data_IF_297234085324
#
_entry.id   IF_297234085324
#
_cell.length_a   1.000
_cell.length_b   1.000
_cell.length_c   1.000
_cell.angle_alpha   90.00
_cell.angle_beta   90.00
_cell.angle_gamma   90.00
#
_symmetry.space_group_name_H-M   'P 1'
#
loop_
_entity.id
_entity.type
_entity.pdbx_description
1 polymer ?
#
# COMPACT_ATOMS: atom_id res chain seq x y z
N UNK A 1 39.22 30.60 -25.68
CA UNK A 1 37.73 30.57 -26.95
C UNK A 1 37.72 29.70 -27.58
N UNK A 2 37.56 28.57 -27.05
CA UNK A 2 36.84 27.44 -27.99
C UNK A 2 35.75 27.21 -28.65
N UNK A 3 35.63 27.78 -29.41
CA UNK A 3 34.57 27.67 -30.35
C UNK A 3 33.68 26.44 -31.23
N UNK A 4 32.52 26.43 -30.50
CA UNK A 4 31.61 24.65 -30.77
C UNK A 4 30.45 25.21 -31.58
N UNK A 5 29.75 24.74 -32.54
CA UNK A 5 28.66 24.99 -32.98
C UNK A 5 27.38 24.18 -32.52
N UNK A 6 26.48 24.83 -31.94
CA UNK A 6 25.10 24.35 -31.07
C UNK A 6 24.29 24.01 -32.04
N UNK A 7 23.89 24.46 -33.31
CA UNK A 7 23.18 24.75 -34.07
C UNK A 7 23.12 25.33 -35.19
N UNK A 8 22.45 25.25 -36.30
CA UNK A 8 22.38 25.36 -37.50
C UNK A 8 21.23 26.54 -37.37
N UNK A 9 21.74 27.76 -37.89
CA UNK A 9 20.82 29.04 -37.47
C UNK A 9 18.96 28.79 -38.59
N UNK A 10 19.25 28.54 -39.53
CA UNK A 10 17.85 28.02 -40.38
C UNK A 10 17.54 26.65 -40.16
N UNK A 11 17.97 26.23 -38.84
CA UNK A 11 16.93 25.20 -38.29
C UNK A 11 16.39 25.89 -37.39
N UNK A 12 16.71 26.47 -36.49
CA UNK A 12 16.17 27.27 -35.63
C UNK A 12 15.04 27.88 -35.43
N UNK A 13 13.96 27.26 -35.40
CA UNK A 13 12.43 28.03 -35.50
C UNK A 13 12.30 28.94 -34.77
N UNK A 14 11.91 30.47 -35.33
CA UNK A 14 11.77 31.49 -34.12
C UNK A 14 10.87 31.23 -32.87
N UNK A 15 11.38 31.85 -31.81
CA UNK A 15 10.67 31.37 -30.69
C UNK A 15 10.51 30.00 -30.29
N UNK A 16 11.07 29.24 -30.37
CA UNK A 16 11.12 27.41 -30.06
C UNK A 16 12.68 27.46 -29.83
N UNK A 17 12.11 26.63 -28.25
CA UNK A 17 13.40 26.17 -27.69
C UNK A 17 13.67 25.08 -28.39
N UNK A 18 15.42 24.64 -28.81
CA UNK A 18 15.83 23.99 -29.11
C UNK A 18 17.30 23.03 -28.07
N UNK A 19 17.33 21.88 -28.16
CA UNK A 19 18.57 21.11 -27.20
C UNK A 19 19.54 21.54 -27.98
N UNK A 20 20.60 21.83 -27.14
CA UNK A 20 21.94 21.41 -27.17
C UNK A 20 22.83 21.14 -26.02
N UNK A 21 24.44 19.60 -25.71
CA UNK A 21 25.28 19.46 -24.78
C UNK A 21 26.57 19.94 -25.43
N UNK A 22 27.45 20.89 -24.73
CA UNK A 22 28.31 21.09 -24.62
C UNK A 22 29.18 20.49 -23.24
N UNK A 23 29.80 20.01 -23.21
CA UNK A 23 30.86 19.19 -22.40
C UNK A 23 29.55 18.22 -21.26
N UNK A 24 29.35 18.97 -20.19
CA UNK A 24 28.29 17.77 -19.27
C UNK A 24 26.89 18.76 -19.27
N UNK A 25 27.09 20.13 -19.78
CA UNK A 25 26.06 21.03 -19.28
C UNK A 25 25.28 21.30 -20.62
N UNK A 26 23.61 20.63 -20.19
CA UNK A 26 22.54 20.92 -20.84
C UNK A 26 22.71 22.18 -21.30
N UNK A 27 22.05 22.53 -22.95
CA UNK A 27 21.34 23.97 -22.80
C UNK A 27 20.28 24.21 -23.52
N UNK A 28 19.49 25.32 -23.61
CA UNK A 28 18.53 25.44 -24.17
C UNK A 28 18.80 26.72 -25.24
N UNK A 29 18.64 26.51 -26.65
CA UNK A 29 18.59 27.60 -27.53
C UNK A 29 17.82 28.18 -27.78
N UNK A 30 17.60 29.54 -27.90
CA UNK A 30 16.29 29.86 -28.32
C UNK A 30 16.76 30.98 -29.25
N UNK A 31 15.93 31.08 -30.10
CA UNK A 31 15.52 32.13 -31.60
C UNK A 31 14.83 33.20 -31.43
N UNK A 32 15.37 34.26 -31.61
CA UNK A 32 14.21 35.37 -31.46
C UNK A 32 14.28 36.52 -32.52
N UNK A 33 13.81 36.89 -33.13
CA UNK A 33 13.90 37.50 -34.64
C UNK A 33 15.25 37.31 -35.15
N UNK A 34 16.38 38.46 -35.37
CA UNK A 34 17.45 38.31 -35.21
C UNK A 34 18.48 37.81 -34.30
N UNK A 35 18.08 37.79 -33.49
CA UNK A 35 18.90 37.31 -31.96
C UNK A 35 19.48 35.71 -31.62
N UNK A 36 20.22 35.05 -30.88
CA UNK A 36 19.91 34.16 -30.20
C UNK A 36 20.46 34.18 -28.45
N UNK A 37 19.41 33.45 -27.88
CA UNK A 37 20.27 32.88 -26.19
C UNK A 37 20.00 31.71 -26.16
N UNK A 38 21.45 31.57 -25.34
CA UNK A 38 21.93 29.65 -25.09
C UNK A 38 21.61 30.60 -23.70
N UNK A 39 20.70 29.40 -23.15
CA UNK A 39 20.99 29.64 -20.98
C UNK A 39 21.12 27.99 -20.96
N UNK A 40 21.46 27.95 -19.42
CA UNK A 40 21.43 26.52 -19.36
C UNK A 40 20.33 26.01 -19.07
N UNK A 41 20.22 24.48 -19.47
CA UNK A 41 19.23 23.92 -20.52
C UNK A 41 18.11 23.09 -19.41
N UNK A 42 18.15 23.03 -18.09
CA UNK A 42 17.39 22.70 -17.15
C UNK A 42 17.14 23.72 -16.31
N UNK A 43 15.55 23.04 -15.54
CA UNK A 43 14.45 24.20 -14.89
C UNK A 43 15.23 24.02 -13.55
N UNK A 44 15.72 25.24 -13.02
CA UNK A 44 16.07 25.09 -11.44
C UNK A 44 15.21 24.81 -10.60
N UNK A 45 14.12 24.25 -10.61
CA UNK A 45 12.84 23.62 -9.80
C UNK A 45 13.29 22.11 -10.06
N UNK A 46 12.54 21.59 -11.22
CA UNK A 46 12.34 19.97 -11.60
C UNK A 46 13.40 19.26 -12.41
N UNK A 47 14.60 20.44 -12.86
CA UNK A 47 15.90 19.80 -13.72
C UNK A 47 15.35 19.40 -15.00
N UNK A 48 13.79 19.34 -15.39
CA UNK A 48 13.37 19.59 -17.18
C UNK A 48 14.07 20.23 -17.76
N UNK A 49 14.19 19.39 -19.32
CA UNK A 49 14.54 20.26 -19.85
C UNK A 49 14.25 21.65 -20.66
N UNK A 50 14.25 22.39 -21.01
CA UNK A 50 13.99 23.88 -21.06
C UNK A 50 13.68 23.71 -22.81
N UNK A 51 14.31 22.80 -23.49
CA UNK A 51 14.21 22.19 -24.79
C UNK A 51 12.59 21.70 -25.20
N UNK A 52 12.06 21.13 -24.19
CA UNK A 52 10.92 20.36 -24.66
C UNK A 52 9.73 20.96 -23.58
N UNK A 53 10.12 22.68 -23.29
CA UNK A 53 9.01 23.47 -22.68
C UNK A 53 9.17 24.42 -24.37
N UNK A 54 8.06 25.77 -24.05
CA UNK A 54 7.66 26.60 -25.05
C UNK A 54 8.11 28.06 -24.56
N UNK A 55 8.12 29.09 -25.31
CA UNK A 55 7.78 30.59 -25.14
C UNK A 55 6.60 31.35 -25.23
N UNK A 56 6.57 31.95 -24.18
CA UNK A 56 4.91 32.85 -23.78
C UNK A 56 5.61 34.25 -23.91
N UNK A 57 5.35 35.11 -24.96
CA UNK A 57 5.66 36.58 -24.50
C UNK A 57 7.58 36.34 -24.59
N UNK A 58 7.65 37.63 -23.63
CA UNK A 58 9.21 37.10 -23.47
C UNK A 58 10.29 35.92 -22.61
N UNK A 59 9.47 34.92 -22.54
CA UNK A 59 9.22 33.89 -21.09
C UNK A 59 9.77 32.57 -21.70
N UNK A 60 10.72 32.04 -21.83
CA UNK A 60 10.76 30.80 -21.73
C UNK A 60 10.47 30.08 -20.33
N UNK A 61 9.61 28.58 -20.65
CA UNK A 61 8.30 28.15 -20.15
C UNK A 61 8.63 26.99 -20.21
N UNK A 62 8.73 26.49 -18.52
CA UNK A 62 9.19 25.19 -17.95
C UNK A 62 8.00 24.20 -18.66
N UNK A 63 7.91 23.40 -19.52
CA UNK A 63 6.77 22.32 -19.50
C UNK A 63 6.37 21.20 -18.81
N UNK A 64 6.65 21.24 -17.54
CA UNK A 64 6.74 20.56 -16.54
C UNK A 64 5.74 21.20 -15.41
N UNK A 65 5.82 22.46 -14.78
CA UNK A 65 5.24 23.18 -14.10
C UNK A 65 5.24 24.79 -14.52
N UNK A 66 5.26 24.85 -15.44
CA UNK A 66 4.65 26.14 -16.30
C UNK A 66 5.48 27.89 -15.50
N UNK A 67 6.48 27.45 -15.52
CA UNK A 67 7.87 27.98 -14.56
C UNK A 67 8.59 28.65 -15.38
N UNK A 68 8.71 29.98 -15.50
CA UNK A 68 9.40 31.10 -16.15
C UNK A 68 10.67 31.65 -16.20
N UNK A 69 11.44 31.34 -17.37
CA UNK A 69 12.69 32.65 -17.44
C UNK A 69 13.18 33.42 -18.42
N UNK A 70 13.22 34.97 -18.30
CA UNK A 70 13.45 35.60 -19.46
C UNK A 70 14.10 35.33 -20.15
N UNK A 71 13.68 34.88 -21.92
CA UNK A 71 14.98 34.09 -22.64
C UNK A 71 16.61 35.03 -22.69
N UNK A 72 15.83 36.09 -22.71
CA UNK A 72 16.92 37.36 -23.23
C UNK A 72 18.13 37.32 -21.87
N UNK A 73 17.54 36.67 -20.15
CA UNK A 73 18.35 36.99 -18.91
C UNK A 73 18.74 35.91 -18.25
N UNK A 74 17.76 34.62 -18.51
CA UNK A 74 17.84 33.70 -17.77
C UNK A 74 17.10 34.16 -16.21
N UNK A 75 16.54 35.08 -15.97
CA UNK A 75 15.95 36.04 -14.93
C UNK A 75 14.54 35.47 -14.80
N UNK A 76 13.78 34.54 -13.57
CA UNK A 76 12.31 34.50 -13.59
C UNK A 76 12.13 35.95 -13.71
N UNK A 77 10.76 36.55 -13.94
CA UNK A 77 10.03 37.92 -14.17
C UNK A 77 9.46 38.00 -12.91
N UNK A 78 8.94 36.98 -12.04
CA UNK A 78 8.38 37.35 -10.51
C UNK A 78 9.47 37.12 -9.35
N UNK A 79 10.48 35.89 -9.95
CA UNK A 79 11.31 35.67 -8.47
C UNK A 79 12.50 35.67 -9.43
N UNK A 80 13.04 37.15 -9.23
CA UNK A 80 14.40 37.61 -9.77
C UNK A 80 15.61 36.86 -9.10
N UNK A 81 15.80 35.87 -7.70
CA UNK A 81 16.56 35.26 -6.87
C UNK A 81 16.48 33.53 -8.15
N UNK A 82 16.33 33.49 -8.86
CA UNK A 82 15.30 32.44 -9.59
C UNK A 82 15.91 32.84 -10.93
N UNK A 83 17.49 32.61 -11.44
CA UNK A 83 18.38 32.83 -12.74
C UNK A 83 19.16 31.44 -13.15
N UNK A 84 18.84 31.19 -14.44
CA UNK A 84 19.37 30.33 -15.43
C UNK A 84 21.36 31.18 -16.03
N UNK A 85 22.54 30.22 -15.61
CA UNK A 85 23.00 30.45 -16.44
C UNK A 85 23.44 31.31 -17.81
N UNK A 86 23.36 32.72 -18.42
CA UNK A 86 23.88 32.85 -19.64
C UNK A 86 24.99 32.35 -19.87
N UNK A 87 25.34 32.14 -21.36
CA UNK A 87 26.06 31.47 -21.84
C UNK A 87 26.64 33.02 -23.05
N UNK A 88 28.02 32.95 -23.80
CA UNK A 88 28.26 33.74 -24.95
C UNK A 88 27.78 33.08 -26.03
N UNK A 89 26.82 33.83 -26.56
CA UNK A 89 26.82 33.11 -28.36
C UNK A 89 26.57 33.85 -29.18
N UNK A 90 26.80 33.82 -30.41
CA UNK A 90 26.75 34.58 -31.76
C UNK A 90 26.36 33.81 -32.38
N UNK A 91 25.69 34.28 -33.78
CA UNK A 91 25.70 34.00 -35.29
C UNK A 91 26.86 33.91 -35.88
N UNK A 92 27.64 33.08 -36.93
CA UNK A 92 28.53 33.22 -37.51
C UNK A 92 28.45 31.91 -38.72
N UNK A 93 28.65 32.53 -40.02
CA UNK A 93 28.73 31.55 -41.16
C UNK A 93 27.06 30.85 -41.18
N UNK A 94 26.56 31.06 -41.16
CA UNK A 94 24.74 30.59 -40.88
C UNK A 94 24.41 29.25 -39.52
N UNK A 95 25.66 28.97 -38.41
CA UNK A 95 25.98 28.40 -37.28
C UNK A 95 25.42 29.63 -36.32
N UNK A 96 24.89 28.96 -35.21
CA UNK A 96 24.85 29.35 -33.44
C UNK A 96 25.82 28.84 -33.05
N UNK A 97 26.74 29.45 -32.64
CA UNK A 97 28.00 29.09 -31.60
C UNK A 97 27.92 29.60 -30.37
N UNK A 98 28.96 28.69 -29.56
CA UNK A 98 29.07 29.24 -27.97
C UNK A 98 30.94 28.97 -28.08
N UNK A 99 30.98 29.48 -26.57
CA UNK A 99 32.42 29.14 -25.96
C UNK A 99 32.33 28.60 -25.07
N UNK A 100 33.15 27.09 -25.67
CA UNK A 100 33.30 25.75 -24.74
C UNK A 100 33.98 25.69 -23.77
N UNK A 101 34.88 26.70 -23.61
CA UNK A 101 35.63 27.08 -22.33
C UNK A 101 34.77 27.66 -21.15
N UNK A 102 34.49 28.75 -21.51
CA UNK A 102 33.44 29.01 -20.58
C UNK A 102 32.22 28.24 -20.12
N UNK A 103 31.83 27.56 -20.82
CA UNK A 103 30.83 26.36 -20.05
C UNK A 103 31.45 24.92 -19.94
N UNK A 104 33.00 24.70 -19.92
CA UNK A 104 33.26 23.90 -19.11
C UNK A 104 33.95 24.47 -17.56
N UNK A 105 34.17 26.04 -17.85
CA UNK A 105 34.59 26.88 -16.75
C UNK A 105 33.67 26.92 -15.76
N UNK A 106 31.85 26.97 -16.46
CA UNK A 106 30.99 26.42 -15.45
C UNK A 106 30.99 25.33 -14.97
N UNK A 107 30.75 24.58 -15.58
CA UNK A 107 30.55 23.27 -15.16
C UNK A 107 31.68 22.66 -14.02
N UNK A 108 32.66 22.82 -13.91
CA UNK A 108 33.47 23.10 -13.32
C UNK A 108 33.42 23.70 -11.90
N UNK A 109 32.71 24.92 -11.52
CA UNK A 109 32.22 25.35 -10.64
C UNK A 109 30.56 24.95 -10.33
N UNK A 110 29.82 24.27 -11.02
CA UNK A 110 28.71 23.80 -11.04
C UNK A 110 28.38 22.27 -11.24
N UNK A 111 29.45 21.68 -10.84
CA UNK A 111 29.32 20.02 -11.30
C UNK A 111 27.60 19.54 -11.33
N UNK A 112 27.52 18.82 -12.31
CA UNK A 112 26.25 18.35 -12.62
C UNK A 112 25.75 17.25 -11.58
N UNK A 113 24.13 17.46 -11.42
CA UNK A 113 23.95 16.22 -10.01
C UNK A 113 23.98 15.33 -10.62
N UNK A 114 23.60 14.83 -11.88
CA UNK A 114 23.56 13.26 -12.49
C UNK A 114 24.78 12.94 -13.41
N UNK A 115 24.63 11.53 -13.19
CA UNK A 115 26.01 10.97 -14.18
C UNK A 115 25.12 10.57 -15.54
N UNK A 116 25.23 11.46 -16.21
CA UNK A 116 24.49 10.88 -17.97
C UNK A 116 24.87 9.42 -18.26
N UNK A 117 26.10 8.92 -18.07
CA UNK A 117 26.28 7.79 -18.64
C UNK A 117 26.27 6.50 -17.92
N UNK A 118 25.42 7.02 -16.05
CA UNK A 118 24.92 5.98 -15.83
C UNK A 118 23.27 5.84 -15.96
N UNK A 119 23.27 4.61 -15.72
CA UNK A 119 21.63 3.71 -16.35
C UNK A 119 20.76 5.02 -15.56
N UNK A 120 19.77 5.63 -15.97
CA UNK A 120 18.78 6.47 -15.74
C UNK A 120 19.42 7.73 -15.56
N UNK A 121 20.69 7.96 -15.90
CA UNK A 121 21.78 9.32 -15.75
C UNK A 121 20.80 10.08 -16.09
N UNK A 122 19.74 10.86 -16.83
CA UNK A 122 19.80 11.81 -17.31
C UNK A 122 18.57 12.48 -16.78
N UNK A 123 17.61 11.67 -16.00
CA UNK A 123 16.64 11.55 -15.74
C UNK A 123 16.55 11.08 -13.74
N UNK A 124 18.08 10.98 -12.99
CA UNK A 124 17.96 10.87 -12.05
C UNK A 124 17.39 12.58 -11.28
N UNK A 125 16.69 12.16 -10.28
CA UNK A 125 15.94 13.13 -9.52
C UNK A 125 17.07 12.92 -7.95
N UNK A 126 17.93 14.42 -8.03
CA UNK A 126 18.58 14.24 -6.88
C UNK A 126 17.80 15.13 -6.06
N UNK A 127 16.19 15.71 -5.76
CA UNK A 127 15.46 16.68 -5.14
C UNK A 127 14.30 16.25 -4.39
N UNK A 128 13.96 14.82 -4.97
CA UNK A 128 12.39 14.35 -4.46
C UNK A 128 11.72 15.26 -3.78
N UNK A 129 10.47 15.58 -4.64
CA UNK A 129 9.54 16.62 -4.24
C UNK A 129 8.55 15.98 -3.20
N UNK A 130 7.77 17.04 -2.77
CA UNK A 130 6.43 16.45 -2.13
C UNK A 130 5.16 16.14 -3.27
N UNK A 131 5.36 16.35 -4.08
CA UNK A 131 4.46 16.27 -5.01
C UNK A 131 4.70 15.21 -6.49
N UNK A 132 5.71 14.20 -6.14
CA UNK A 132 6.25 13.50 -6.43
C UNK A 132 6.88 12.31 -5.95
N UNK A 133 5.67 11.60 -4.90
CA UNK A 133 6.55 11.02 -3.72
C UNK A 133 6.65 9.48 -3.41
N UNK A 134 6.84 9.01 -4.78
CA UNK A 134 7.00 7.77 -5.75
C UNK A 134 7.86 7.88 -6.87
N UNK A 135 9.15 8.85 -7.44
CA UNK A 135 10.13 9.16 -8.36
C UNK A 135 10.68 8.35 -7.81
N UNK A 136 11.18 8.51 -6.51
CA UNK A 136 12.54 7.37 -5.92
C UNK A 136 12.62 5.92 -6.15
N UNK A 137 11.51 5.41 -5.86
CA UNK A 137 10.51 4.43 -6.07
C UNK A 137 10.59 3.66 -7.16
N UNK A 138 10.13 4.69 -7.92
CA UNK A 138 10.23 4.16 -9.18
C UNK A 138 11.16 3.73 -10.28
N UNK A 139 12.33 4.72 -9.71
CA UNK A 139 14.10 4.80 -10.44
C UNK A 139 14.93 3.43 -9.40
N UNK A 140 14.42 3.40 -7.91
CA UNK A 140 14.59 1.95 -7.92
C UNK A 140 14.42 0.53 -7.87
N UNK A 141 12.68 0.59 -8.55
CA UNK A 141 12.42 -0.80 -9.47
C UNK A 141 12.91 -0.90 -10.56
N UNK A 142 13.25 0.42 -11.53
CA UNK A 142 13.77 0.41 -12.47
C UNK A 142 15.49 -0.13 -12.93
N UNK A 143 15.81 0.53 -11.68
CA UNK A 143 17.19 0.27 -11.24
C UNK A 143 17.67 -1.77 -10.66
N UNK A 144 16.42 -1.95 -10.43
CA UNK A 144 16.80 -3.20 -9.61
C UNK A 144 15.91 -4.27 -9.91
N UNK A 145 14.36 -3.80 -10.67
CA UNK A 145 13.69 -4.67 -10.73
C UNK A 145 12.77 -5.12 -8.94
N UNK A 146 12.67 -6.35 -9.33
CA UNK A 146 11.63 -6.62 -7.60
C UNK A 146 13.39 -7.37 -7.50
N UNK A 147 14.18 -7.61 -7.48
CA UNK A 147 15.34 -8.49 -6.41
C UNK A 147 15.68 -7.79 -5.39
N UNK A 148 15.67 -6.72 -5.01
CA UNK A 148 15.77 -6.11 -3.72
C UNK A 148 14.66 -5.67 -2.91
N UNK A 149 13.50 -6.02 -3.41
CA UNK A 149 12.08 -5.85 -2.85
C UNK A 149 11.35 -7.30 -2.81
N UNK A 150 10.95 -7.90 -2.89
CA UNK A 150 10.56 -9.39 -3.31
C UNK A 150 9.59 -8.95 -4.43
N UNK A 151 9.24 -10.59 -4.56
CA UNK A 151 8.20 -10.55 -5.76
C UNK A 151 6.80 -10.33 -5.88
N UNK A 152 6.37 -9.62 -4.52
CA UNK A 152 5.13 -8.86 -4.47
C UNK A 152 5.61 -7.46 -4.10
N UNK A 153 6.48 -6.93 -4.19
CA UNK A 153 7.48 -5.70 -3.92
C UNK A 153 7.49 -5.59 -2.28
N UNK A 154 7.67 -4.71 -1.54
CA UNK A 154 7.53 -3.93 -0.42
C UNK A 154 6.96 -4.36 0.67
N UNK A 155 6.78 -5.06 1.44
CA UNK A 155 6.34 -6.32 3.00
C UNK A 155 6.24 -5.11 3.91
N UNK A 156 5.02 -4.96 4.73
CA UNK A 156 4.70 -4.15 5.97
C UNK A 156 4.11 -4.92 6.99
N UNK A 157 4.45 -4.94 8.08
CA UNK A 157 3.06 -5.27 8.76
C UNK A 157 2.26 -4.30 9.33
N UNK A 158 1.28 -4.27 10.52
CA UNK A 158 0.43 -3.47 10.71
C UNK A 158 -0.76 -2.77 9.41
N UNK A 159 -2.06 -2.37 10.05
CA UNK A 159 -2.77 -1.63 8.88
C UNK A 159 -2.16 -0.81 8.48
N UNK A 160 -2.94 -0.07 7.56
CA UNK A 160 -3.35 1.47 7.02
C UNK A 160 -3.12 2.48 8.19
N UNK A 161 -2.36 3.66 8.26
CA UNK A 161 -2.48 4.54 9.33
C UNK A 161 -3.84 5.66 9.56
N UNK A 162 -4.02 5.25 11.24
CA UNK A 162 -5.24 5.73 11.78
C UNK A 162 -5.63 7.08 10.82
N UNK A 163 -4.76 8.03 10.54
CA UNK A 163 -4.97 9.74 10.43
C UNK A 163 -5.71 9.30 9.06
N UNK A 164 -5.16 8.33 8.02
CA UNK A 164 -5.69 8.00 6.91
C UNK A 164 -6.97 7.35 6.60
N UNK A 165 -7.81 6.81 7.85
CA UNK A 165 -9.05 6.09 7.81
C UNK A 165 -9.89 7.21 8.56
N UNK A 166 -11.19 7.50 8.37
CA UNK A 166 -12.56 8.02 9.11
C UNK A 166 -11.92 7.34 10.15
N UNK A 167 -13.21 8.20 10.98
CA UNK A 167 -13.00 8.18 12.61
C UNK A 167 -14.01 7.95 13.12
N UNK A 168 -14.29 7.11 14.36
CA UNK A 168 -15.26 7.58 15.21
C UNK A 168 -16.11 9.05 15.67
N UNK A 169 -15.37 9.93 15.81
CA UNK A 169 -15.78 11.35 16.46
C UNK A 169 -16.37 11.63 14.82
N UNK A 170 -16.22 11.27 13.95
CA UNK A 170 -17.43 11.30 12.95
C UNK A 170 -18.43 11.20 12.78
N UNK A 171 -18.80 10.35 14.12
CA UNK A 171 -19.81 9.67 13.77
C UNK A 171 -21.23 10.32 14.87
N UNK A 172 -22.40 10.60 14.25
CA UNK A 172 -23.75 11.15 15.08
C UNK A 172 -24.55 10.02 15.53
N UNK A 173 -24.84 9.75 16.55
CA UNK A 173 -25.83 8.89 17.19
C UNK A 173 -27.53 9.97 16.83
N UNK A 174 -28.07 9.22 16.41
CA UNK A 174 -29.92 9.94 15.86
C UNK A 174 -30.88 9.16 17.88
N UNK A 175 -31.05 9.79 18.24
CA UNK A 175 -31.48 9.41 19.40
C UNK A 175 -33.34 9.56 19.65
N UNK A 176 -33.94 8.70 20.57
CA UNK A 176 -35.07 8.32 20.55
C UNK A 176 -35.86 9.32 20.80
N UNK A 177 -37.56 9.32 20.28
CA UNK A 177 -37.70 10.69 20.75
C UNK A 177 -39.57 10.49 20.98
N UNK A 178 -40.34 10.96 20.41
CA UNK A 178 -41.79 10.25 20.01
C UNK A 178 -42.37 9.49 19.10
N UNK A 179 -41.73 8.55 18.19
CA UNK A 179 -41.43 7.70 17.59
C UNK A 179 -41.46 5.75 18.17
N UNK A 180 -40.40 6.59 18.98
CA UNK A 180 -39.87 5.49 20.04
C UNK A 180 -39.08 5.96 21.37
N UNK A 181 -40.12 5.87 22.26
CA UNK A 181 -39.78 6.33 23.74
C UNK A 181 -38.53 5.99 23.89
N UNK A 182 -37.58 7.04 24.42
CA UNK A 182 -36.35 6.97 25.12
C UNK A 182 -36.40 5.57 26.59
N UNK A 183 -36.02 4.66 26.93
CA UNK A 183 -35.98 4.52 28.06
C UNK A 183 -35.30 4.77 29.58
N UNK A 184 -36.03 4.70 30.52
CA UNK A 184 -35.38 5.76 31.87
C UNK A 184 -34.50 4.84 32.21
N UNK A 185 -33.68 5.95 33.00
CA UNK A 185 -32.34 5.88 33.33
C UNK A 185 -31.81 4.39 34.04
N UNK A 186 -33.50 3.87 35.09
CA UNK A 186 -32.86 2.93 35.69
C UNK A 186 -33.44 1.41 35.09
N UNK A 187 -34.02 1.50 33.79
CA UNK A 187 -33.43 0.42 33.19
C UNK A 187 -32.39 -0.44 32.89
N UNK A 188 -32.19 -1.50 32.88
CA UNK A 188 -31.13 -2.23 32.64
C UNK A 188 -30.79 -2.41 31.39
N UNK A 189 -29.42 -2.51 30.52
CA UNK A 189 -29.14 -2.85 29.25
C UNK A 189 -28.25 -3.92 29.19
N UNK A 190 -28.25 -5.00 28.87
CA UNK A 190 -27.88 -6.05 28.67
C UNK A 190 -26.59 -5.58 27.48
N UNK A 191 -25.68 -6.52 27.98
CA UNK A 191 -24.24 -6.16 26.73
C UNK A 191 -24.25 -7.49 25.98
N UNK A 192 -24.83 -8.75 26.48
CA UNK A 192 -24.49 -10.18 25.71
C UNK A 192 -24.98 -10.03 24.26
N UNK A 193 -23.93 -10.96 23.94
CA UNK A 193 -24.13 -11.72 22.43
C UNK A 193 -24.52 -12.84 21.68
N UNK A 194 -25.01 -13.09 21.49
CA UNK A 194 -25.39 -14.48 20.80
C UNK A 194 -24.73 -14.65 19.15
N UNK A 195 -23.60 -15.47 19.23
CA UNK A 195 -23.05 -15.57 17.89
C UNK A 195 -24.17 -16.95 16.88
N UNK A 196 -24.51 -16.89 15.97
CA UNK A 196 -25.34 -17.89 15.08
C UNK A 196 -26.19 -18.36 16.28
N UNK A 197 -27.24 -17.63 16.34
CA UNK A 197 -28.55 -17.71 17.14
C UNK A 197 -29.67 -18.74 16.65
N UNK A 198 -29.21 -19.19 15.64
CA UNK A 198 -29.66 -20.50 14.62
C UNK A 198 -29.40 -21.86 15.25
N UNK A 199 -27.94 -21.56 15.51
CA UNK A 199 -27.08 -23.22 15.29
C UNK A 199 -27.68 -23.71 16.43
N UNK A 200 -27.45 -25.00 16.42
CA UNK A 200 -27.92 -26.26 17.44
C UNK A 200 -27.05 -25.89 18.49
N UNK A 201 -25.36 -25.32 18.77
CA UNK A 201 -24.96 -24.95 19.30
C UNK A 201 -24.39 -23.44 19.68
N UNK A 202 -25.38 -22.63 19.96
CA UNK A 202 -24.78 -21.20 19.79
C UNK A 202 -23.99 -20.83 20.81
N UNK A 203 -23.08 -19.51 20.14
CA UNK A 203 -22.07 -19.17 20.88
C UNK A 203 -22.47 -17.97 21.90
N UNK A 204 -22.37 -18.24 22.67
CA UNK A 204 -22.97 -16.97 23.96
C UNK A 204 -21.47 -16.17 24.10
N UNK A 205 -21.39 -14.90 24.62
CA UNK A 205 -20.66 -13.58 25.17
C UNK A 205 -21.26 -12.94 25.87
N UNK A 206 -20.77 -12.80 27.00
CA UNK A 206 -21.37 -11.40 27.90
C UNK A 206 -21.34 -9.89 27.62
N UNK A 207 -20.14 -9.70 26.59
CA UNK A 207 -20.17 -8.54 26.07
C UNK A 207 -19.90 -8.44 24.29
N UNK A 208 -20.46 -7.39 23.39
CA UNK A 208 -20.03 -7.51 22.29
C UNK A 208 -18.83 -6.89 21.52
N UNK A 209 -18.05 -7.70 22.50
CA UNK A 209 -16.62 -7.59 21.74
C UNK A 209 -15.88 -8.93 21.84
N UNK A 210 -15.00 -9.06 21.28
CA UNK A 210 -14.32 -10.35 20.93
C UNK A 210 -12.75 -10.29 20.41
N UNK A 211 -11.68 -11.24 20.59
CA UNK A 211 -10.30 -10.95 20.55
C UNK A 211 -10.34 -11.62 18.39
N UNK A 212 -10.27 -10.53 17.93
CA UNK A 212 -10.11 -11.13 16.63
C UNK A 212 -8.63 -11.68 16.03
N UNK A 213 -8.98 -12.53 15.03
CA UNK A 213 -8.09 -13.54 14.55
C UNK A 213 -6.19 -12.78 14.22
N UNK A 214 -5.69 -13.72 14.90
CA UNK A 214 -4.29 -13.53 14.56
C UNK A 214 -3.60 -14.66 15.14
N UNK A 215 -2.94 -15.03 14.15
CA UNK A 215 -2.30 -15.91 14.07
C UNK A 215 -0.81 -16.04 14.87
N UNK A 216 -0.52 -17.81 15.17
CA UNK A 216 0.70 -18.13 16.49
C UNK A 216 1.61 -18.21 15.58
N UNK A 217 2.65 -17.53 15.32
CA UNK A 217 4.12 -16.81 14.44
C UNK A 217 3.74 -15.61 14.14
N UNK A 218 2.98 -14.71 13.69
CA UNK A 218 2.49 -13.49 13.69
C UNK A 218 2.84 -12.84 14.94
N UNK A 219 1.81 -13.37 16.11
CA UNK A 219 2.13 -13.35 17.75
C UNK A 219 3.08 -14.74 18.33
N UNK A 220 3.51 -13.84 19.51
CA UNK A 220 4.54 -14.64 19.98
C UNK A 220 3.43 -16.05 20.82
N UNK A 221 3.56 -17.00 21.51
CA UNK A 221 2.74 -17.80 22.53
C UNK A 221 2.39 -16.95 23.65
N UNK A 222 3.59 -16.41 23.91
CA UNK A 222 3.10 -15.82 25.31
C UNK A 222 1.81 -14.19 25.50
N UNK A 223 2.02 -13.95 24.44
CA UNK A 223 0.84 -12.94 23.75
C UNK A 223 -0.47 -13.65 23.38
N UNK A 224 -0.35 -14.39 22.84
CA UNK A 224 -1.51 -15.73 22.72
C UNK A 224 -2.18 -16.30 24.02
N UNK A 225 -1.34 -16.79 24.29
CA UNK A 225 -1.95 -17.10 25.92
C UNK A 225 -2.38 -16.23 26.40
N UNK A 226 -1.97 -14.95 26.94
CA UNK A 226 -2.22 -13.89 27.81
C UNK A 226 -3.62 -12.54 27.01
N UNK A 227 -3.74 -13.34 25.89
CA UNK A 227 -5.23 -12.67 25.22
C UNK A 227 -6.14 -13.75 25.22
N UNK A 228 -6.12 -14.57 25.34
CA UNK A 228 -6.92 -15.66 25.20
C UNK A 228 -7.21 -15.91 27.38
N UNK A 229 -6.56 -15.67 27.78
CA UNK A 229 -6.88 -15.51 29.60
C UNK A 229 -7.82 -14.61 29.69
N UNK A 230 -7.18 -13.48 29.23
CA UNK A 230 -7.88 -12.04 28.86
C UNK A 230 -9.69 -12.04 28.87
N UNK A 231 -9.46 -12.69 27.44
CA UNK A 231 -10.39 -13.10 26.89
C UNK A 231 -11.86 -13.62 27.83
N UNK A 232 -11.42 -14.49 28.66
CA UNK A 232 -12.18 -15.62 29.33
C UNK A 232 -12.52 -14.72 30.62
N UNK A 233 -11.47 -14.00 31.41
CA UNK A 233 -11.60 -13.09 32.01
C UNK A 233 -12.92 -11.98 32.04
N UNK A 234 -12.88 -11.83 30.91
CA UNK A 234 -14.14 -10.91 30.38
C UNK A 234 -15.11 -11.52 29.73
N UNK A 235 -15.24 -12.91 30.26
CA UNK A 235 -16.54 -13.13 29.63
C UNK A 235 -16.72 -13.38 28.20
N UNK A 236 -15.64 -13.35 26.98
CA UNK A 236 -15.57 -13.13 25.51
C UNK A 236 -14.29 -14.24 24.76
N UNK A 237 -14.61 -14.16 23.83
CA UNK A 237 -13.95 -15.05 22.92
C UNK A 237 -13.08 -14.75 22.38
N UNK A 238 -11.98 -15.44 21.59
CA UNK A 238 -10.96 -15.22 21.21
C UNK A 238 -10.95 -15.92 19.87
N UNK A 239 -10.66 -15.54 18.73
CA UNK A 239 -10.00 -16.61 17.08
C UNK A 239 -8.72 -17.12 17.11
N UNK A 240 -8.07 -17.76 16.67
CA UNK A 240 -7.27 -18.71 16.47
C UNK A 240 -6.25 -18.12 14.96
N UNK A 241 -6.99 -17.46 14.49
CA UNK A 241 -6.29 -17.14 13.22
C UNK A 241 -6.01 -18.09 12.31
N UNK A 242 -4.88 -18.00 10.89
CA UNK A 242 -4.90 -18.77 10.42
C UNK A 242 -3.66 -19.49 10.35
N UNK A 243 -2.80 -19.52 11.53
CA UNK A 243 -1.47 -20.35 12.06
C UNK A 243 -1.89 -21.65 12.50
N UNK A 244 -3.62 -21.99 12.82
CA UNK A 244 -3.98 -23.29 13.73
C UNK A 244 -3.96 -22.79 15.23
N UNK A 245 -4.65 -23.80 15.46
CA UNK A 245 -5.05 -23.91 17.22
C UNK A 245 -3.59 -24.40 18.01
N UNK A 246 -3.32 -22.98 19.10
CA UNK A 246 -2.13 -23.17 19.71
C UNK A 246 -2.63 -23.87 20.68
N UNK A 247 -2.50 -25.11 21.51
CA UNK A 247 -3.22 -26.04 22.30
C UNK A 247 -3.14 -25.09 23.80
N UNK A 248 -1.98 -24.27 24.57
CA UNK A 248 -1.57 -23.49 25.29
C UNK A 248 -2.86 -22.42 25.06
N UNK A 249 -3.06 -21.80 24.48
CA UNK A 249 -4.25 -20.54 23.86
C UNK A 249 -5.35 -21.26 24.24
N UNK A 250 -5.95 -22.09 23.49
CA UNK A 250 -7.47 -22.63 23.70
C UNK A 250 -7.03 -23.40 25.07
N UNK A 251 -6.41 -24.26 25.49
CA UNK A 251 -6.85 -24.15 26.81
C UNK A 251 -7.38 -23.26 27.99
N UNK A 252 -6.94 -21.65 27.43
CA UNK A 252 -7.02 -20.53 28.70
C UNK A 252 -8.71 -19.81 28.38
N UNK A 253 -9.09 -20.67 26.84
CA UNK A 253 -10.46 -20.12 26.62
C UNK A 253 -11.58 -20.61 26.15
N UNK A 254 -12.19 -20.82 26.54
CA UNK A 254 -13.85 -21.69 26.84
C UNK A 254 -15.06 -21.17 25.55
N UNK A 255 -14.55 -20.02 25.11
CA UNK A 255 -15.08 -19.52 23.85
C UNK A 255 -14.29 -19.42 22.56
N UNK A 256 -13.88 -20.37 21.91
CA UNK A 256 -12.73 -20.62 20.97
C UNK A 256 -13.41 -20.21 19.82
N UNK A 257 -12.98 -19.45 19.29
CA UNK A 257 -13.43 -19.65 17.26
C UNK A 257 -12.17 -19.85 16.47
N UNK A 258 -12.58 -21.11 15.97
CA UNK A 258 -11.37 -21.36 15.47
C UNK A 258 -11.23 -21.34 13.66
N UNK A 259 -10.47 -20.44 13.18
CA UNK A 259 -10.34 -20.04 11.21
C UNK A 259 -9.58 -21.11 10.79
N UNK A 260 -10.20 -21.27 9.56
CA UNK A 260 -9.68 -22.26 8.47
C UNK A 260 -9.31 -21.51 7.27
N UNK A 261 -8.08 -21.12 6.99
CA UNK A 261 -8.22 -20.66 6.07
C UNK A 261 -7.21 -21.41 4.74
N UNK A 262 -6.99 -21.13 3.37
CA UNK A 262 -6.79 -21.62 2.36
C UNK A 262 -5.57 -22.41 2.48
N UNK A 263 -4.43 -22.77 3.19
CA UNK A 263 -3.30 -23.50 3.50
C UNK A 263 -3.73 -24.60 4.29
N UNK A 264 -4.85 -24.34 5.28
CA UNK A 264 -5.20 -25.46 6.25
C UNK A 264 -4.09 -25.32 6.73
N UNK A 265 -2.95 -24.72 7.14
CA UNK A 265 -1.96 -24.98 7.92
C UNK A 265 -2.59 -24.97 9.94
N UNK A 266 -1.84 -26.23 10.71
CA UNK A 266 -2.31 -26.67 11.37
C UNK A 266 -4.15 -27.17 11.73
N UNK A 267 -5.03 -26.96 10.93
CA UNK A 267 -6.04 -27.41 10.62
C UNK A 267 -6.82 -28.62 11.21
N UNK A 268 -7.25 -29.18 11.72
CA UNK A 268 -7.43 -30.36 12.08
C UNK A 268 -9.37 -31.44 12.27
N UNK A 269 -9.98 -31.72 12.02
CA UNK A 269 -11.05 -31.86 12.15
C UNK A 269 -11.29 -32.54 13.80
N UNK A 270 -10.32 -33.40 14.51
CA UNK A 270 -10.00 -33.33 15.89
C UNK A 270 -10.28 -32.56 16.41
N UNK A 271 -9.72 -31.29 16.24
CA UNK A 271 -9.51 -29.95 17.14
C UNK A 271 -10.98 -29.30 17.47
N UNK A 272 -12.20 -29.71 16.22
CA UNK A 272 -13.36 -28.98 16.59
C UNK A 272 -14.20 -29.52 17.70
N UNK A 273 -13.80 -30.79 18.27
CA UNK A 273 -14.38 -30.59 19.55
C UNK A 273 -13.81 -29.71 20.61
N UNK A 274 -13.08 -28.86 20.68
CA UNK A 274 -12.48 -28.31 21.74
C UNK A 274 -13.27 -26.39 21.23
N UNK A 275 -13.66 -26.17 20.48
CA UNK A 275 -14.10 -25.20 19.76
C UNK A 275 -15.38 -24.54 19.56
N UNK A 276 -15.87 -23.23 20.08
CA UNK A 276 -17.66 -23.07 20.09
C UNK A 276 -17.92 -22.42 19.13
N UNK A 277 -16.97 -22.04 17.61
CA UNK A 277 -17.36 -21.81 16.77
C UNK A 277 -15.97 -21.90 15.58
N UNK A 278 -16.67 -21.81 14.00
CA UNK A 278 -15.39 -22.24 13.27
C UNK A 278 -15.88 -21.05 11.84
N UNK A 279 -14.95 -20.51 11.30
CA UNK A 279 -15.16 -19.86 10.17
C UNK A 279 -14.31 -20.19 9.07
N UNK A 280 -14.56 -19.42 8.13
CA UNK A 280 -13.66 -19.78 6.41
C UNK A 280 -12.89 -18.28 6.35
N UNK A 281 -11.78 -18.37 6.05
CA UNK A 281 -11.07 -17.06 5.49
C UNK A 281 -11.31 -17.14 4.22
N UNK A 282 -12.12 -16.20 3.74
CA UNK A 282 -12.38 -15.78 2.44
C UNK A 282 -11.37 -14.54 2.26
N UNK A 283 -11.12 -13.48 4.00
CA UNK A 283 -10.06 -12.45 3.11
C UNK A 283 -9.58 -11.60 4.38
N UNK A 284 -8.88 -10.78 4.33
CA UNK A 284 -8.49 -9.78 5.26
C UNK A 284 -8.04 -8.38 4.81
N UNK A 285 -8.54 -7.56 5.28
CA UNK A 285 -8.62 -5.73 4.89
C UNK A 285 -7.06 -5.64 4.19
N UNK A 286 -5.61 -5.78 5.08
CA UNK A 286 -4.78 -5.75 5.12
C UNK A 286 -4.43 -6.51 3.06
N UNK A 287 -4.80 -7.46 2.93
CA UNK A 287 -4.30 -8.09 1.84
C UNK A 287 -5.26 -9.24 1.01
N UNK A 288 -6.38 -8.28 0.60
CA UNK A 288 -7.56 -9.72 -0.08
C UNK A 288 -6.88 -9.80 -1.29
N UNK A 289 -7.35 -11.28 -1.53
CA UNK A 289 -7.09 -11.48 -2.61
C UNK A 289 -5.67 -11.95 -2.79
N UNK A 290 -4.86 -12.61 -1.71
CA UNK A 290 -3.93 -12.93 -1.56
C UNK A 290 -3.83 -14.11 -0.26
N UNK A 291 -2.45 -14.99 -0.35
CA UNK A 291 -2.81 -15.26 1.34
C UNK A 291 -1.89 -14.93 2.43
N UNK A 292 -2.00 -15.62 3.53
CA UNK A 292 -0.87 -15.53 4.39
C UNK A 292 0.46 -15.47 4.30
N UNK A 293 1.01 -14.93 4.53
CA UNK A 293 2.36 -15.13 4.12
C UNK A 293 3.50 -14.97 5.90
N UNK A 294 3.89 -15.98 6.23
CA UNK A 294 4.46 -16.16 7.37
C UNK A 294 6.23 -16.46 7.00
N UNK A 295 7.34 -15.28 7.49
CA UNK A 295 8.56 -15.83 6.72
C UNK A 295 8.95 -16.77 7.52
N UNK A 296 10.00 -17.76 6.85
CA UNK A 296 10.60 -18.70 7.01
C UNK A 296 11.75 -18.53 8.21
N UNK A 297 12.45 -17.74 8.79
CA UNK A 297 13.22 -17.27 9.96
C UNK A 297 12.11 -17.37 11.02
N UNK A 298 11.04 -16.98 10.54
CA UNK A 298 10.01 -17.27 12.12
C UNK A 298 9.57 -18.85 12.03
N UNK A 299 9.45 -19.04 11.30
CA UNK A 299 8.64 -20.72 11.22
C UNK A 299 9.66 -21.40 11.73
N UNK A 300 10.05 -21.99 13.13
CA UNK A 300 10.86 -22.18 13.78
C UNK A 300 9.94 -23.10 15.49
N UNK A 301 10.70 -23.97 16.12
CA UNK A 301 10.16 -24.79 16.91
C UNK A 301 8.77 -25.31 17.05
N UNK A 302 7.62 -24.43 17.97
CA UNK A 302 6.23 -24.60 18.15
C UNK A 302 5.88 -24.32 17.22
N UNK A 303 5.92 -23.16 16.19
CA UNK A 303 5.16 -22.57 14.74
C UNK A 303 5.16 -23.84 13.96
N UNK A 304 6.24 -24.36 13.69
CA UNK A 304 6.64 -25.65 13.15
C UNK A 304 5.72 -26.49 13.20
N UNK A 305 5.88 -26.81 14.64
CA UNK A 305 4.92 -27.94 14.76
C UNK A 305 3.00 -27.67 14.82
N UNK A 306 2.65 -26.71 14.99
CA UNK A 306 1.16 -26.09 15.15
C UNK A 306 1.36 -26.27 14.23
N UNK A 307 2.18 -25.39 12.40
CA UNK A 307 1.23 -25.48 11.41
C UNK A 307 1.71 -26.71 10.28
N UNK A 308 2.60 -27.98 11.15
CA UNK A 308 2.64 -28.88 10.59
C UNK A 308 3.61 -28.36 9.28
N UNK A 309 4.59 -27.73 9.58
CA UNK A 309 5.56 -27.54 8.37
C UNK A 309 7.38 -27.63 8.97
N UNK A 310 8.46 -27.69 7.99
CA UNK A 310 9.62 -27.87 8.45
C UNK A 310 10.42 -26.08 9.09
N UNK A 311 11.10 -26.58 9.84
CA UNK A 311 11.91 -25.51 10.16
C UNK A 311 12.49 -24.51 9.00
N UNK A 312 12.17 -23.19 8.90
CA UNK A 312 12.83 -22.60 7.98
C UNK A 312 12.07 -22.27 6.73
N UNK A 313 11.08 -23.10 6.62
CA UNK A 313 10.40 -23.21 5.92
C UNK A 313 8.73 -21.97 5.45
N UNK A 314 9.05 -21.44 4.73
CA UNK A 314 8.09 -20.04 4.67
C UNK A 314 6.77 -20.52 3.79
N UNK A 315 6.51 -20.06 5.32
CA UNK A 315 4.80 -20.87 5.32
C UNK A 315 3.94 -19.37 4.52
N UNK A 316 3.57 -20.11 3.11
CA UNK A 316 3.03 -19.03 2.03
C UNK A 316 1.67 -19.88 1.85
N UNK A 317 0.13 -19.22 2.34
CA UNK A 317 -0.81 -19.79 1.40
C UNK A 317 -1.22 -19.25 0.50
N UNK A 318 -2.31 -20.53 -0.04
CA UNK A 318 -2.63 -19.69 -1.75
C UNK A 318 -3.14 -18.64 -1.28
N UNK A 319 -4.33 -18.00 -2.74
CA UNK A 319 -4.98 -16.75 -2.21
C UNK A 319 -6.34 -17.21 -1.97
N UNK A 320 -6.90 -18.27 -2.41
CA UNK A 320 -7.83 -19.36 -2.16
C UNK A 320 -7.73 -20.85 -2.07
N UNK A 321 -9.12 -21.16 -1.26
CA UNK A 321 -8.75 -22.91 -1.17
C UNK A 321 -8.49 -23.48 -2.83
N UNK A 322 -6.91 -23.99 -2.92
CA UNK A 322 -7.02 -24.49 -4.33
C UNK A 322 -7.95 -25.78 -4.87
N UNK A 323 -8.54 -26.64 -4.04
CA UNK A 323 -9.56 -27.37 -4.22
C UNK A 323 -10.84 -27.14 -4.38
N UNK A 324 -11.25 -25.99 -3.87
CA UNK A 324 -12.55 -24.98 -3.78
C UNK A 324 -12.85 -24.26 -4.69
N UNK A 325 -13.61 -24.18 -5.75
CA UNK A 325 -14.36 -23.30 -6.86
C UNK A 325 -15.82 -23.11 -6.32
N UNK A 326 -16.23 -23.90 -5.74
CA UNK A 326 -17.85 -23.04 -5.27
C UNK A 326 -18.67 -23.32 -4.03
N UNK A 327 -19.41 -22.34 -4.36
CA UNK A 327 -20.06 -22.53 -2.44
C UNK A 327 -20.48 -23.77 -2.18
N UNK A 328 -20.96 -24.83 -2.92
CA UNK A 328 -21.05 -25.91 -2.41
C UNK A 328 -20.15 -27.04 -1.51
N UNK A 329 -18.45 -26.47 -2.28
CA UNK A 329 -17.78 -26.95 -1.32
C UNK A 329 -17.44 -26.68 0.52
N UNK A 330 -17.72 -25.80 0.51
CA UNK A 330 -17.95 -24.44 1.61
C UNK A 330 -19.08 -25.23 2.53
N UNK A 331 -20.10 -24.97 1.55
CA UNK A 331 -21.76 -26.07 2.52
C UNK A 331 -21.21 -26.84 2.75
N UNK A 332 -21.07 -28.57 2.03
CA UNK A 332 -20.32 -29.62 2.59
C UNK A 332 -19.44 -29.57 3.51
N UNK A 333 -18.43 -29.00 3.41
CA UNK A 333 -17.67 -28.91 4.68
C UNK A 333 -18.00 -28.21 5.80
N UNK A 334 -18.71 -27.35 5.93
CA UNK A 334 -19.50 -26.26 6.98
C UNK A 334 -20.39 -27.76 7.87
N UNK A 335 -21.39 -28.71 6.53
CA UNK A 335 -22.29 -29.96 6.95
C UNK A 335 -21.13 -30.65 8.37
N UNK A 336 -20.29 -31.14 7.29
CA UNK A 336 -19.17 -32.09 8.15
C UNK A 336 -18.64 -31.44 9.26
N UNK A 337 -18.52 -30.01 9.38
CA UNK A 337 -18.35 -29.51 11.08
C UNK A 337 -19.41 -29.71 12.27
N UNK A 338 -20.52 -29.24 11.47
CA UNK A 338 -22.03 -29.01 12.37
C UNK A 338 -21.74 -31.08 13.02
N UNK A 339 -22.08 -31.72 11.98
CA UNK A 339 -22.50 -33.34 12.18
C UNK A 339 -21.45 -32.93 13.64
N UNK A 340 -19.63 -33.24 13.17
CA UNK A 340 -19.01 -33.46 14.04
C UNK A 340 -18.56 -32.61 15.43
N UNK A 341 -19.40 -31.46 15.81
CA UNK A 341 -19.20 -30.86 16.62
C UNK A 341 -20.67 -31.04 17.57
N UNK A 342 -21.57 -32.03 16.59
CA UNK A 342 -23.21 -31.52 17.27
C UNK A 342 -23.60 -30.14 17.07
N UNK A 343 -23.08 -29.26 16.02
CA UNK A 343 -23.74 -27.71 15.15
C UNK A 343 -23.02 -26.81 16.35
N UNK A 344 -22.32 -26.42 16.05
CA UNK A 344 -21.43 -25.32 16.35
C UNK A 344 -21.99 -24.22 15.00
N UNK A 345 -21.82 -22.91 15.69
CA UNK A 345 -21.90 -21.86 14.69
C UNK A 345 -20.50 -22.09 13.68
N UNK A 346 -21.24 -21.68 12.27
CA UNK A 346 -20.27 -21.62 10.77
C UNK A 346 -20.77 -20.40 10.65
N UNK A 347 -19.10 -19.80 10.01
CA UNK A 347 -19.00 -18.52 9.90
C UNK A 347 -18.18 -18.09 8.74
N UNK A 348 -18.13 -16.76 8.05
CA UNK A 348 -17.56 -16.48 6.99
C UNK A 348 -16.92 -15.25 7.02
N UNK A 349 -15.90 -15.28 7.17
CA UNK A 349 -14.46 -13.93 7.18
C UNK A 349 -14.56 -12.93 6.04
N UNK A 350 -14.49 -12.58 5.90
CA UNK A 350 -14.79 -11.37 4.05
C UNK A 350 -13.80 -10.31 4.51
N UNK A 351 -13.45 -9.48 3.63
CA UNK A 351 -12.73 -8.26 3.30
C UNK A 351 -13.84 -7.47 3.17
N UNK A 352 -13.82 -6.32 2.81
CA UNK A 352 -14.82 -5.37 3.19
C UNK A 352 -14.69 -4.88 1.05
N UNK A 353 -15.20 -5.49 0.20
CA UNK A 353 -15.00 -5.50 -1.32
C UNK A 353 -16.66 -5.11 -1.69
N UNK A 354 -16.91 -6.45 -2.15
CA UNK A 354 -18.02 -6.36 -2.72
C UNK A 354 -18.92 -6.85 -2.09
N UNK A 355 -19.44 -5.87 -1.27
CA UNK A 355 -20.25 -6.31 0.21
C UNK A 355 -21.54 -6.95 -0.08
N UNK A 356 -22.12 -6.67 -0.83
CA UNK A 356 -23.44 -7.35 -1.35
C UNK A 356 -23.19 -9.11 -1.55
N UNK A 357 -22.82 -8.49 -2.48
CA UNK A 357 -22.12 -9.76 -3.40
C UNK A 357 -21.95 -10.96 -2.90
N UNK A 358 -20.79 -10.65 -1.69
CA UNK A 358 -19.62 -11.70 -1.24
C UNK A 358 -20.67 -12.40 0.55
N UNK A 359 -21.57 -11.56 1.13
CA UNK A 359 -22.72 -11.44 2.01
C UNK A 359 -23.41 -12.50 1.12
N UNK A 360 -24.15 -11.99 0.21
CA UNK A 360 -25.18 -13.09 -0.88
C UNK A 360 -24.50 -14.54 -0.76
N UNK A 361 -23.23 -14.38 -1.35
CA UNK A 361 -22.67 -15.75 -1.40
C UNK A 361 -22.19 -16.49 -0.03
N UNK A 362 -22.39 -15.91 0.99
CA UNK A 362 -22.09 -16.62 2.50
C UNK A 362 -23.50 -16.58 2.83
N UNK A 363 -24.18 -16.25 2.53
CA UNK A 363 -25.55 -16.57 2.85
C UNK A 363 -26.38 -17.88 1.90
N UNK A 364 -26.04 -18.11 0.94
CA UNK A 364 -25.75 -19.31 0.38
C UNK A 364 -25.28 -20.21 0.43
N UNK A 365 -24.11 -19.59 0.87
CA UNK A 365 -23.22 -21.14 1.77
C UNK A 365 -23.98 -22.04 2.97
N UNK A 366 -24.71 -20.79 3.63
CA UNK A 366 -25.69 -21.27 4.95
C UNK A 366 -25.00 -20.73 5.98
N UNK A 367 -24.15 -20.02 6.51
CA UNK A 367 -23.56 -19.42 7.34
C UNK A 367 -24.21 -18.92 8.51
N UNK A 368 -24.06 -19.03 9.49
CA UNK A 368 -24.73 -18.47 10.80
C UNK A 368 -24.19 -17.32 11.17
N UNK A 369 -22.95 -16.74 11.18
CA UNK A 369 -22.61 -15.34 10.77
C UNK A 369 -21.03 -14.53 10.53
N UNK A 370 -21.22 -13.27 9.75
CA UNK A 370 -20.14 -13.16 9.09
C UNK A 370 -19.28 -12.30 9.85
N UNK A 371 -17.69 -11.91 9.47
CA UNK A 371 -16.79 -11.26 10.51
C UNK A 371 -16.54 -10.30 8.86
N UNK A 372 -16.75 -9.12 8.93
CA UNK A 372 -16.67 -8.39 7.56
C UNK A 372 -15.23 -7.14 8.29
N UNK A 373 -13.92 -7.60 8.15
CA UNK A 373 -12.62 -6.89 7.86
C UNK A 373 -12.77 -5.36 7.23
N UNK A 374 -12.68 -4.04 7.46
CA UNK A 374 -12.29 -3.01 6.94
C UNK A 374 -11.20 -2.83 6.45
N UNK A 375 -10.93 -1.90 5.37
CA UNK A 375 -9.53 -1.11 5.28
C UNK A 375 -9.15 -0.33 6.40
N UNK A 376 -7.66 -0.65 6.87
CA UNK A 376 -7.00 -0.34 8.45
C UNK A 376 -6.58 -1.75 9.35
N UNK A 377 -7.38 -2.64 8.56
CA UNK A 377 -7.05 -3.97 9.66
C UNK A 377 -5.72 -4.22 9.48
N UNK A 378 -5.28 -5.06 10.72
CA UNK A 378 -3.73 -5.17 11.11
C UNK A 378 -3.04 -6.63 10.66
N UNK A 379 -1.69 -6.39 10.05
CA UNK A 379 -1.02 -8.21 9.95
C UNK A 379 -0.35 -8.16 9.99
N UNK A 380 0.87 -9.00 10.11
CA UNK A 380 2.05 -9.22 11.02
C UNK A 380 2.71 -9.25 9.22
N UNK A 381 2.84 -8.91 8.24
CA UNK A 381 2.99 -9.17 6.78
C UNK A 381 2.04 -9.37 5.53
N UNK A 382 2.15 -8.03 5.18
CA UNK A 382 1.63 -7.79 3.60
C UNK A 382 1.97 -6.61 3.10
N UNK A 383 2.22 -7.07 1.36
CA UNK A 383 3.02 -6.12 0.58
C UNK A 383 2.37 -4.59 0.57
N UNK A 384 2.94 -3.65 0.75
CA UNK A 384 2.22 -2.03 0.72
C UNK A 384 1.37 -2.08 -0.30
N UNK A 385 1.32 -2.34 -1.61
CA UNK A 385 0.48 -1.83 -2.85
C UNK A 385 -0.93 -2.47 -2.09
N UNK A 386 -0.57 -3.52 -1.61
CA UNK A 386 -2.44 -4.33 -1.14
C UNK A 386 -2.66 -3.32 0.10
N UNK A 387 -1.95 -3.30 1.09
CA UNK A 387 -2.56 -2.73 2.12
C UNK A 387 -2.82 -1.08 2.44
N UNK A 388 -2.43 -0.59 1.14
CA UNK A 388 -2.56 0.66 1.44
C UNK A 388 -3.61 1.44 0.40
N UNK A 389 -4.22 0.39 -0.89
CA UNK A 389 -4.91 0.66 -1.78
C UNK A 389 -5.92 -0.55 -1.82
N UNK A 390 -6.44 -1.37 -1.20
CA UNK A 390 -7.50 -2.72 -1.34
C UNK A 390 -8.58 -1.81 0.04
N UNK A 391 -10.11 -2.33 0.07
CA UNK A 391 -10.97 -2.43 0.79
C UNK A 391 -12.02 -1.04 1.49
N UNK A 392 -13.26 -1.10 1.76
CA UNK A 392 -13.50 -0.34 2.10
C UNK A 392 -13.51 -0.04 3.64
N UNK A 393 -13.14 1.38 4.05
CA UNK A 393 -13.59 1.19 5.64
C UNK A 393 -14.68 0.58 6.41
N UNK A 394 -14.08 0.36 7.29
CA UNK A 394 -15.42 -0.20 8.69
C UNK A 394 -16.39 0.73 8.71
N UNK A 395 -15.99 2.39 8.30
CA UNK A 395 -17.05 2.96 9.13
C UNK A 395 -17.07 4.11 7.48
#
# INVERSE_FOLDING_TARGET
MNKVRVAEWSQLADRQPAYALVANVDLVVVRYDDQVSVLYGRCLHRGALLADGFVRGDDLICGVHDWDYRFETGVSSYKNDDRLEKFNAWIEDGGVWVDADEIAAWERRHPQPYARDAYQGNFQDPHGAPEEPHVHLIQHLAEHGLEKVGHHGPVAAMGVPRQELPTWDDLQFITAQLATLPQLDGVPVGTELVIGPSAKRPLRLEIPIFVSDMSFGALSEEAKVALARGAELAGTAIASGEGGMLPEEQAENSRYLYELASARFGFSMDKLERVQAMHFKGGQGAKTGTGGHLPGHKVKGKIAQVRQLQEGEPAVSPARFPDWSHEDDFREFAEKVRERTGGIPIGFKLSAQHLEEDIDAALRIGVDYVILDGRGGGTGAAPLIFRDHISVPTL
#
